data_IF_244830657572
#
_entry.id   IF_244830657572
#
_cell.length_a   1.000
_cell.length_b   1.000
_cell.length_c   1.000
_cell.angle_alpha   90.00
_cell.angle_beta   90.00
_cell.angle_gamma   90.00
#
_symmetry.space_group_name_H-M   'P 1'
#
loop_
_entity.id
_entity.type
_entity.pdbx_description
1 polymer ?
#
# COMPACT_ATOMS: atom_id res chain seq x y z
N UNK A 1 1.32 -63.34 36.14
CA UNK A 1 -0.47 -63.43 35.66
C UNK A 1 -0.81 -63.03 36.61
N UNK A 2 -2.20 -62.48 35.97
CA UNK A 2 -3.06 -62.48 37.48
C UNK A 2 -2.92 -61.39 38.19
N UNK A 3 -3.67 -60.33 38.50
CA UNK A 3 -4.35 -60.11 40.10
C UNK A 3 -5.89 -61.07 39.89
N UNK A 4 -6.22 -61.02 41.63
CA UNK A 4 -7.60 -60.15 41.01
C UNK A 4 -7.57 -59.39 42.54
N UNK A 5 -8.14 -58.64 42.89
CA UNK A 5 -9.96 -58.17 43.20
C UNK A 5 -10.10 -58.66 44.35
N UNK A 6 -10.41 -57.73 45.80
CA UNK A 6 -11.65 -58.16 46.45
C UNK A 6 -11.87 -57.19 47.77
N UNK A 7 -12.54 -55.90 47.50
CA UNK A 7 -12.87 -55.18 48.67
C UNK A 7 -14.44 -56.40 49.62
N UNK A 8 -15.12 -55.84 50.45
CA UNK A 8 -15.23 -54.04 50.92
C UNK A 8 -15.17 -54.50 53.09
N UNK A 9 -15.41 -52.97 53.29
CA UNK A 9 -15.78 -52.95 54.56
C UNK A 9 -16.25 -51.20 54.33
N UNK A 10 -17.50 -50.89 55.12
CA UNK A 10 -18.63 -50.18 55.22
C UNK A 10 -18.55 -48.80 56.17
N UNK A 11 -18.91 -47.46 56.05
CA UNK A 11 -19.81 -46.91 56.99
C UNK A 11 -19.98 -45.50 56.52
N UNK A 12 -20.70 -44.92 57.15
CA UNK A 12 -22.23 -44.73 56.51
C UNK A 12 -22.38 -43.10 56.60
N UNK A 13 -23.71 -42.53 55.57
CA UNK A 13 -24.55 -42.07 55.95
C UNK A 13 -24.53 -40.53 56.39
N UNK A 14 -25.13 -39.39 55.55
CA UNK A 14 -25.90 -38.28 55.34
C UNK A 14 -26.56 -37.61 54.43
N UNK A 15 -27.35 -36.83 53.96
CA UNK A 15 -28.45 -37.19 52.80
C UNK A 15 -28.38 -35.98 52.12
N UNK A 16 -29.35 -36.08 50.81
CA UNK A 16 -30.30 -35.57 50.10
C UNK A 16 -29.88 -33.81 49.26
N UNK A 17 -30.05 -34.59 47.88
CA UNK A 17 -30.33 -33.82 46.93
C UNK A 17 -31.06 -32.37 46.76
N UNK A 18 -30.30 -31.47 45.88
CA UNK A 18 -31.12 -30.71 45.16
C UNK A 18 -30.52 -30.99 43.70
N UNK A 19 -31.09 -31.15 42.51
CA UNK A 19 -30.76 -30.84 40.92
C UNK A 19 -31.25 -29.43 40.72
N UNK A 20 -29.89 -29.20 40.27
CA UNK A 20 -30.34 -27.80 39.39
C UNK A 20 -29.43 -28.08 38.48
N UNK A 21 -30.42 -28.54 37.27
CA UNK A 21 -29.90 -28.52 35.71
C UNK A 21 -29.30 -27.07 35.09
N UNK A 22 -28.23 -26.79 35.15
CA UNK A 22 -27.64 -26.10 34.45
C UNK A 22 -27.09 -26.36 32.91
N UNK A 23 -28.01 -25.23 32.15
CA UNK A 23 -27.80 -25.68 30.93
C UNK A 23 -26.43 -25.43 30.52
N UNK A 24 -25.79 -25.74 28.83
CA UNK A 24 -24.19 -25.12 28.51
C UNK A 24 -24.43 -23.41 28.65
N UNK A 25 -23.42 -23.13 29.72
CA UNK A 25 -23.18 -21.65 30.16
C UNK A 25 -22.38 -21.45 28.76
N UNK A 26 -23.17 -20.25 27.93
CA UNK A 26 -22.72 -19.23 27.42
C UNK A 26 -21.81 -18.75 27.38
N UNK A 27 -20.26 -18.53 26.54
CA UNK A 27 -19.26 -18.28 26.72
C UNK A 27 -18.85 -17.17 27.49
N UNK A 28 -18.85 -16.75 29.02
CA UNK A 28 -18.33 -15.89 29.59
C UNK A 28 -17.62 -14.70 28.77
N UNK A 29 -18.45 -13.41 28.30
CA UNK A 29 -17.34 -12.65 28.19
C UNK A 29 -15.97 -11.94 28.43
N UNK A 30 -15.22 -12.39 27.55
CA UNK A 30 -13.67 -11.94 28.76
C UNK A 30 -13.72 -10.77 28.81
N UNK A 31 -12.99 -10.28 30.26
CA UNK A 31 -12.89 -8.81 30.65
C UNK A 31 -11.95 -8.37 29.56
N UNK A 32 -12.20 -7.23 28.71
CA UNK A 32 -11.54 -6.34 28.11
C UNK A 32 -10.38 -6.05 28.68
N UNK A 33 -9.47 -6.53 29.53
CA UNK A 33 -8.72 -5.99 30.28
C UNK A 33 -7.18 -6.50 30.23
N UNK A 34 -6.99 -7.09 28.82
CA UNK A 34 -5.54 -7.04 28.47
C UNK A 34 -5.04 -5.50 27.74
N UNK A 35 -4.44 -4.98 29.04
CA UNK A 35 -3.69 -3.75 28.95
C UNK A 35 -2.11 -4.89 28.25
N UNK A 36 -1.39 -3.98 27.33
CA UNK A 36 0.01 -4.27 27.44
C UNK A 36 0.16 -5.84 26.64
N UNK A 37 0.02 -5.75 25.16
CA UNK A 37 1.06 -6.96 24.58
C UNK A 37 2.22 -6.26 24.49
N UNK A 38 3.34 -6.69 24.86
CA UNK A 38 4.58 -6.22 24.31
C UNK A 38 4.56 -5.84 22.51
N UNK A 39 4.26 -4.98 22.28
CA UNK A 39 4.79 -3.17 22.58
C UNK A 39 4.08 -1.98 22.52
N UNK A 40 3.27 -2.21 23.66
CA UNK A 40 2.25 -1.30 23.65
C UNK A 40 3.04 -0.22 24.71
N UNK A 41 2.85 1.35 24.38
CA UNK A 41 3.39 2.35 25.03
C UNK A 41 2.37 3.51 25.69
N UNK A 42 1.85 3.35 27.24
CA UNK A 42 1.01 3.86 27.77
C UNK A 42 1.48 5.86 27.45
N UNK A 43 0.36 6.59 27.23
CA UNK A 43 0.58 7.79 27.84
C UNK A 43 1.37 8.57 28.19
N UNK A 44 2.52 9.24 28.34
CA UNK A 44 3.01 10.64 29.01
C UNK A 44 4.35 9.28 29.03
N UNK A 45 4.44 8.02 28.80
CA UNK A 45 5.76 7.53 28.34
C UNK A 45 6.48 7.61 27.53
N UNK A 46 7.79 8.18 27.78
CA UNK A 46 8.76 8.25 26.19
C UNK A 46 8.11 6.92 25.00
N UNK A 47 8.15 7.33 23.53
CA UNK A 47 7.76 6.11 22.76
C UNK A 47 6.06 6.58 22.33
N UNK A 48 5.80 7.24 23.55
CA UNK A 48 3.54 7.66 23.12
C UNK A 48 3.84 8.35 21.69
N UNK A 49 3.28 8.19 20.91
CA UNK A 49 2.62 8.95 19.77
C UNK A 49 1.32 9.53 20.36
N UNK A 50 1.65 11.04 19.94
CA UNK A 50 0.42 11.73 20.53
C UNK A 50 -0.40 11.69 18.88
N UNK A 51 -2.00 11.48 19.35
CA UNK A 51 -3.02 11.07 18.07
C UNK A 51 -3.32 12.23 17.70
N UNK A 52 -3.64 12.58 16.28
CA UNK A 52 -4.33 13.91 15.74
C UNK A 52 -5.69 13.79 15.96
N UNK A 53 -6.39 15.38 15.99
CA UNK A 53 -7.45 15.51 16.32
C UNK A 53 -8.58 14.62 15.97
N UNK A 54 -8.59 14.55 14.87
CA UNK A 54 -9.56 13.24 14.13
C UNK A 54 -9.41 11.89 14.63
N UNK A 55 -8.44 11.59 14.97
CA UNK A 55 -8.54 10.27 16.05
C UNK A 55 -8.95 10.50 17.37
N UNK A 56 -8.53 11.65 17.90
CA UNK A 56 -9.18 11.64 19.22
C UNK A 56 -10.74 12.04 19.24
N UNK A 57 -11.26 12.20 18.35
CA UNK A 57 -13.04 12.67 17.93
C UNK A 57 -13.47 11.78 17.38
N UNK A 58 -12.84 10.49 16.66
CA UNK A 58 -13.03 9.17 17.04
C UNK A 58 -13.21 7.80 18.16
N UNK A 59 -12.19 8.49 19.19
CA UNK A 59 -11.87 7.82 19.81
C UNK A 59 -13.19 7.93 20.83
N UNK A 60 -13.36 9.29 20.99
CA UNK A 60 -14.89 9.53 21.71
C UNK A 60 -15.79 9.06 21.44
N UNK A 61 -16.11 8.76 20.13
CA UNK A 61 -16.86 8.29 19.56
C UNK A 61 -17.38 6.56 19.46
N UNK A 62 -16.00 6.11 19.80
CA UNK A 62 -15.78 4.66 20.41
C UNK A 62 -14.78 4.82 21.39
N UNK A 63 -15.57 4.49 22.68
CA UNK A 63 -14.88 4.31 23.70
C UNK A 63 -14.40 2.50 23.52
N UNK A 64 -13.58 2.52 24.80
CA UNK A 64 -12.76 0.69 24.69
C UNK A 64 -12.75 0.24 23.50
N UNK A 65 -12.34 1.05 22.45
CA UNK A 65 -11.53 0.53 21.14
C UNK A 65 -10.23 0.95 20.75
N UNK A 66 -9.85 0.01 19.37
CA UNK A 66 -8.73 -0.05 19.04
C UNK A 66 -9.11 1.06 17.94
N UNK A 67 -7.88 2.34 17.41
CA UNK A 67 -8.01 2.98 16.23
C UNK A 67 -6.62 2.51 15.42
N UNK A 68 -6.57 2.15 14.54
CA UNK A 68 -5.60 1.99 13.38
C UNK A 68 -5.46 3.19 12.78
N UNK A 69 -4.25 3.12 12.39
CA UNK A 69 -3.35 4.13 11.42
C UNK A 69 -2.65 3.41 10.51
N UNK A 70 -3.37 3.81 9.40
CA UNK A 70 -3.26 3.10 7.91
C UNK A 70 -2.23 4.15 7.44
N UNK A 71 -1.03 3.65 6.80
CA UNK A 71 -0.39 3.83 6.28
C UNK A 71 -0.96 5.03 4.56
N UNK A 72 -1.06 5.94 4.80
CA UNK A 72 -1.42 6.85 3.34
C UNK A 72 -1.22 6.72 1.83
N UNK A 73 0.20 5.52 1.84
CA UNK A 73 0.60 4.88 0.28
C UNK A 73 -0.28 4.04 0.04
N UNK A 74 -0.98 3.18 1.56
CA UNK A 74 -1.82 1.76 1.27
C UNK A 74 -3.26 2.08 0.06
N UNK A 75 -3.51 1.95 -0.87
CA UNK A 75 -4.66 2.31 -1.60
C UNK A 75 -5.38 1.01 -1.68
N UNK A 76 -5.54 0.30 -0.94
CA UNK A 76 -6.71 -0.76 -0.91
C UNK A 76 -8.27 -0.74 -1.52
N UNK A 77 -9.11 -1.31 -1.92
CA UNK A 77 -10.20 -1.34 -2.59
C UNK A 77 -11.03 -1.40 -1.27
N UNK A 78 -12.27 -0.78 -1.85
CA UNK A 78 -13.27 -0.48 -0.93
C UNK A 78 -13.42 -1.89 0.21
N UNK A 79 -13.55 -2.65 -0.35
CA UNK A 79 -13.63 -3.95 0.08
C UNK A 79 -13.03 -5.23 0.69
N UNK A 80 -11.45 -4.73 0.52
CA UNK A 80 -10.61 -5.07 0.74
C UNK A 80 -9.92 -4.81 2.53
N UNK A 81 -10.27 -5.80 3.17
CA UNK A 81 -9.23 -5.10 4.44
C UNK A 81 -7.42 -5.06 4.64
N UNK A 82 -7.87 -3.81 5.33
CA UNK A 82 -6.46 -3.54 5.03
C UNK A 82 -5.45 -4.50 5.83
N UNK A 83 -4.55 -4.77 5.13
CA UNK A 83 -2.79 -5.95 5.30
C UNK A 83 -2.23 -5.22 6.46
N UNK A 84 -2.15 -6.53 7.61
CA UNK A 84 -1.54 -6.13 8.59
C UNK A 84 -0.21 -4.76 8.60
N UNK A 85 0.62 -5.28 7.14
CA UNK A 85 1.48 -4.50 6.91
C UNK A 85 1.69 -2.99 6.53
N UNK A 86 0.29 -3.20 5.93
CA UNK A 86 0.24 -1.25 5.74
C UNK A 86 -0.44 -0.37 6.62
N UNK A 87 -0.41 -0.78 8.07
CA UNK A 87 -0.85 -0.50 9.25
C UNK A 87 0.51 -0.02 9.99
N UNK A 88 0.08 0.98 10.40
CA UNK A 88 1.59 1.65 10.98
C UNK A 88 1.70 1.04 12.56
N UNK A 89 0.37 1.18 13.15
CA UNK A 89 0.11 0.93 14.98
C UNK A 89 -1.31 1.16 15.10
N UNK A 90 -1.66 1.12 16.38
CA UNK A 90 -3.17 1.92 16.61
C UNK A 90 -2.66 2.21 18.05
N UNK A 91 -4.08 3.28 18.18
CA UNK A 91 -4.29 3.97 19.63
C UNK A 91 -5.16 3.25 20.31
N UNK A 92 -5.44 2.96 21.52
CA UNK A 92 -6.44 2.61 22.32
C UNK A 92 -7.09 3.69 23.13
N UNK A 93 -8.40 3.77 23.23
CA UNK A 93 -9.38 4.67 23.79
C UNK A 93 -9.25 3.46 25.15
N UNK A 94 -9.80 4.36 25.95
CA UNK A 94 -10.65 3.63 27.48
C UNK A 94 -11.64 3.64 27.46
N UNK A 95 -12.91 3.63 28.57
CA UNK A 95 -14.69 3.81 28.50
C UNK A 95 -14.60 5.14 28.36
N UNK A 96 -14.22 6.07 28.46
CA UNK A 96 -14.51 7.61 28.49
C UNK A 96 -14.33 8.02 27.02
N UNK A 97 -13.69 7.29 26.14
CA UNK A 97 -13.01 7.79 25.00
C UNK A 97 -11.89 8.24 24.56
N UNK A 98 -11.31 8.57 25.72
CA UNK A 98 -9.74 9.14 25.76
C UNK A 98 -8.78 8.27 25.19
N UNK A 99 -7.81 8.68 24.81
CA UNK A 99 -6.68 7.77 24.07
C UNK A 99 -5.57 7.42 24.87
N UNK A 100 -5.37 6.72 24.92
CA UNK A 100 -4.38 5.96 26.71
C UNK A 100 -3.29 5.38 26.34
N UNK A 101 -2.90 4.23 25.40
CA UNK A 101 -2.40 3.39 24.51
C UNK A 101 -1.68 3.45 23.23
N UNK A 102 -0.66 3.63 22.58
CA UNK A 102 -0.36 3.50 21.55
C UNK A 102 0.48 2.12 21.60
N UNK A 103 0.28 1.29 20.34
CA UNK A 103 0.49 -0.39 19.98
C UNK A 103 1.52 -0.37 18.72
N UNK A 104 2.80 -0.22 18.44
CA UNK A 104 3.27 -0.37 17.67
C UNK A 104 3.29 -1.53 16.74
N UNK A 105 3.30 -1.55 15.62
CA UNK A 105 2.87 -2.87 14.23
C UNK A 105 4.22 -2.99 13.97
N UNK A 106 4.92 -4.09 14.25
CA UNK A 106 5.95 -4.79 13.93
C UNK A 106 5.98 -5.74 12.72
N UNK A 107 4.86 -5.57 12.21
CA UNK A 107 4.50 -6.20 10.56
C UNK A 107 4.47 -5.02 9.89
N UNK A 108 4.87 -3.74 10.02
CA UNK A 108 4.65 -2.18 9.45
C UNK A 108 5.91 -2.44 8.61
N UNK A 109 5.45 -2.30 7.28
CA UNK A 109 5.84 -1.87 6.17
C UNK A 109 6.16 -0.47 5.83
N UNK A 110 7.25 0.47 6.00
CA UNK A 110 7.29 1.77 5.98
C UNK A 110 7.39 2.19 4.26
N UNK A 111 6.38 3.11 3.87
CA UNK A 111 6.02 3.62 2.83
C UNK A 111 7.24 4.82 2.73
N UNK A 112 7.38 5.21 1.28
CA UNK A 112 8.57 6.09 0.94
C UNK A 112 8.35 7.53 1.96
N UNK A 113 7.35 8.01 2.55
CA UNK A 113 7.42 8.67 3.60
C UNK A 113 7.70 8.50 4.53
N UNK A 114 7.00 7.71 5.34
CA UNK A 114 7.56 6.95 6.47
C UNK A 114 9.01 6.41 6.72
N UNK A 115 9.65 6.29 5.28
CA UNK A 115 11.01 6.55 5.41
C UNK A 115 12.50 7.48 5.39
N UNK A 116 11.17 8.68 5.07
CA UNK A 116 11.86 10.12 5.14
C UNK A 116 12.33 10.73 3.94
N UNK A 117 11.90 9.75 2.53
CA UNK A 117 12.07 9.99 1.64
C UNK A 117 12.44 11.31 0.92
N UNK A 118 12.67 12.42 0.07
CA UNK A 118 11.89 13.14 -0.84
C UNK A 118 10.75 12.88 -1.84
N UNK A 119 9.83 13.94 -1.59
CA UNK A 119 8.89 13.74 -2.35
C UNK A 119 9.83 13.19 -4.10
N UNK A 120 8.75 12.53 -4.76
CA UNK A 120 9.00 12.10 -5.93
C UNK A 120 8.83 13.01 -6.98
N UNK A 121 10.16 13.02 -8.16
CA UNK A 121 10.13 14.47 -8.95
C UNK A 121 9.23 13.88 -10.59
N UNK A 122 9.20 12.86 -10.70
CA UNK A 122 8.45 12.43 -11.49
C UNK A 122 7.52 11.06 -11.58
N UNK A 123 6.64 10.75 -12.67
CA UNK A 123 5.89 9.85 -12.16
C UNK A 123 6.39 8.49 -12.13
N UNK A 124 7.62 8.62 -12.65
CA UNK A 124 8.44 6.68 -12.52
C UNK A 124 9.32 7.13 -11.63
N UNK A 125 9.61 7.94 -11.16
CA UNK A 125 10.33 8.37 -10.03
C UNK A 125 9.58 7.84 -8.67
N UNK A 126 8.12 8.66 -8.60
CA UNK A 126 7.26 7.98 -7.85
C UNK A 126 7.16 6.39 -7.55
N UNK A 127 6.74 5.62 -9.08
CA UNK A 127 6.76 4.07 -9.10
C UNK A 127 7.66 3.47 -8.55
N UNK A 128 9.19 3.65 -8.79
CA UNK A 128 10.60 3.39 -8.43
C UNK A 128 10.58 3.66 -6.52
N UNK A 129 10.13 4.42 -6.08
CA UNK A 129 10.03 4.12 -4.75
C UNK A 129 8.95 3.44 -4.06
N UNK A 130 7.35 3.43 -4.49
CA UNK A 130 6.80 2.65 -4.08
C UNK A 130 7.08 1.15 -4.35
N UNK A 131 7.74 0.32 -5.61
CA UNK A 131 7.41 -0.79 -5.77
C UNK A 131 9.05 -0.95 -4.55
N UNK A 132 10.07 -0.22 -4.20
CA UNK A 132 10.99 -0.53 -3.73
C UNK A 132 10.64 -0.46 -2.15
N UNK A 133 9.28 0.03 -1.80
CA UNK A 133 8.94 -0.41 -0.41
C UNK A 133 7.64 -1.07 -0.35
N UNK A 134 7.51 -1.90 -1.90
CA UNK A 134 6.26 -2.88 -1.69
C UNK A 134 5.22 -2.71 -1.59
N UNK A 135 4.66 -0.99 -1.89
CA UNK A 135 3.34 -0.50 -2.62
C UNK A 135 2.83 -0.12 -3.45
N UNK A 136 3.45 -0.49 -4.92
CA UNK A 136 3.23 -0.88 -6.51
C UNK A 136 3.69 -2.76 -6.70
N UNK A 137 3.36 -3.17 -7.55
CA UNK A 137 3.56 -3.93 -8.59
C UNK A 137 4.56 -3.88 -9.33
N UNK A 138 5.63 -4.70 -9.68
CA UNK A 138 6.50 -4.64 -10.59
C UNK A 138 5.94 -4.59 -11.98
N UNK A 139 5.01 -5.34 -11.99
CA UNK A 139 3.79 -4.92 -13.38
C UNK A 139 3.88 -3.57 -13.54
N UNK A 140 2.80 -2.40 -12.67
CA UNK A 140 2.85 -1.67 -12.89
C UNK A 140 3.49 -0.68 -13.19
N UNK A 141 4.84 -0.61 -12.03
CA UNK A 141 5.73 0.02 -12.70
C UNK A 141 6.83 -0.46 -13.94
N UNK A 142 6.65 -1.70 -14.69
CA UNK A 142 7.13 -1.75 -15.58
C UNK A 142 5.86 -0.93 -17.11
N UNK A 143 4.93 -0.42 -16.48
CA UNK A 143 4.05 0.03 -17.60
C UNK A 143 4.39 1.56 -17.26
N UNK A 144 4.84 2.06 -16.09
CA UNK A 144 4.89 3.46 -15.49
C UNK A 144 6.40 3.57 -17.03
N UNK A 145 7.12 2.89 -17.21
CA UNK A 145 8.66 2.73 -17.29
C UNK A 145 8.24 2.70 -18.79
N UNK A 146 7.44 2.27 -19.47
CA UNK A 146 7.44 1.33 -20.37
C UNK A 146 7.59 2.59 -21.65
N UNK A 147 7.23 3.68 -21.67
CA UNK A 147 7.08 5.07 -22.71
C UNK A 147 7.49 6.23 -21.99
N UNK A 148 8.05 6.09 -20.78
CA UNK A 148 9.34 7.00 -20.09
C UNK A 148 10.03 7.80 -21.29
N UNK A 149 10.27 8.73 -20.79
CA UNK A 149 11.93 9.54 -20.91
C UNK A 149 12.79 9.24 -20.22
N UNK A 150 13.84 8.82 -20.34
CA UNK A 150 15.32 8.69 -19.53
C UNK A 150 15.86 9.04 -19.57
N UNK A 151 16.59 9.47 -18.39
CA UNK A 151 18.48 10.20 -18.81
C UNK A 151 19.02 8.72 -18.60
N UNK A 152 20.06 7.98 -19.61
CA UNK A 152 20.54 6.80 -20.02
C UNK A 152 21.89 7.41 -19.49
N UNK A 153 22.78 6.75 -18.39
CA UNK A 153 23.86 6.87 -18.09
C UNK A 153 25.21 6.20 -19.48
N UNK A 154 26.13 6.85 -19.35
CA UNK A 154 27.25 6.32 -20.49
C UNK A 154 28.54 6.21 -19.69
N UNK A 155 29.45 5.55 -20.68
CA UNK A 155 30.39 5.05 -20.25
C UNK A 155 31.26 6.63 -20.62
N UNK A 156 32.58 6.21 -20.38
CA UNK A 156 33.80 7.25 -20.29
C UNK A 156 33.94 7.23 -22.00
N UNK A 157 33.49 6.22 -22.98
CA UNK A 157 33.77 5.99 -24.69
C UNK A 157 32.24 7.07 -25.03
N UNK A 158 31.10 7.20 -24.44
CA UNK A 158 30.14 7.85 -25.10
C UNK A 158 29.42 6.44 -25.48
N UNK A 159 29.21 5.09 -25.04
CA UNK A 159 28.40 4.27 -24.52
C UNK A 159 27.80 3.81 -23.94
N UNK A 160 26.64 3.16 -23.77
CA UNK A 160 26.08 3.10 -22.80
C UNK A 160 26.95 2.73 -21.43
N UNK A 161 26.62 2.94 -20.29
CA UNK A 161 27.16 2.55 -19.12
C UNK A 161 26.38 1.09 -18.53
N UNK A 162 27.60 0.16 -18.47
CA UNK A 162 26.76 -1.07 -17.78
C UNK A 162 27.59 -1.00 -16.31
N UNK A 163 26.65 -1.31 -15.15
CA UNK A 163 26.79 -1.71 -13.83
C UNK A 163 26.49 -2.83 -12.94
N UNK A 164 26.72 -3.52 -12.25
CA UNK A 164 25.98 -4.32 -11.67
C UNK A 164 25.19 -4.15 -10.68
N UNK A 165 23.58 -4.45 -10.59
CA UNK A 165 22.62 -4.07 -9.66
C UNK A 165 23.03 -5.04 -8.23
N UNK A 166 22.46 -4.87 -7.51
CA UNK A 166 22.44 -5.50 -5.58
C UNK A 166 22.92 -6.79 -5.90
N UNK A 167 22.17 -7.42 -6.92
CA UNK A 167 21.87 -9.14 -6.72
C UNK A 167 23.06 -9.61 -8.02
N UNK A 168 23.94 -8.68 -8.81
CA UNK A 168 24.99 -9.16 -9.26
C UNK A 168 24.32 -9.11 -10.75
N UNK A 169 23.14 -8.24 -11.36
CA UNK A 169 22.66 -8.75 -12.54
C UNK A 169 23.06 -7.34 -13.08
N UNK A 170 23.34 -7.51 -14.44
CA UNK A 170 24.26 -6.29 -15.06
C UNK A 170 23.27 -5.53 -16.18
N UNK A 171 23.20 -4.68 -16.06
CA UNK A 171 22.25 -3.62 -15.84
C UNK A 171 22.58 -2.11 -16.73
N UNK A 172 21.94 -1.53 -17.28
CA UNK A 172 21.98 -0.07 -17.87
C UNK A 172 21.33 1.10 -16.90
N UNK A 173 22.11 1.68 -15.90
CA UNK A 173 21.50 2.74 -15.33
C UNK A 173 20.51 3.83 -15.61
N UNK A 174 20.07 3.74 -15.49
CA UNK A 174 19.01 5.20 -15.99
C UNK A 174 18.28 6.16 -15.03
N UNK A 175 18.44 6.90 -15.28
CA UNK A 175 17.11 8.27 -14.16
C UNK A 175 16.24 8.21 -15.07
N UNK A 176 14.92 8.69 -14.05
CA UNK A 176 13.29 9.21 -14.08
C UNK A 176 13.55 10.63 -15.07
N UNK A 177 13.67 11.16 -16.19
CA UNK A 177 13.69 11.97 -16.23
C UNK A 177 12.53 13.16 -15.85
N UNK A 178 12.82 14.22 -15.61
CA UNK A 178 12.32 15.39 -14.91
C UNK A 178 13.28 16.66 -15.43
N UNK A 179 11.95 18.05 -15.82
CA UNK A 179 12.26 19.06 -16.26
C UNK A 179 12.71 19.89 -14.63
N UNK A 180 12.41 19.76 -13.72
CA UNK A 180 12.88 20.42 -12.13
C UNK A 180 14.45 19.72 -11.88
N UNK A 181 14.48 18.53 -12.17
CA UNK A 181 16.11 18.31 -11.64
C UNK A 181 17.29 19.05 -12.20
N UNK A 182 18.03 18.97 -12.03
CA UNK A 182 19.34 20.11 -12.33
C UNK A 182 20.18 18.39 -12.90
N UNK A 183 19.97 18.49 -14.31
CA UNK A 183 20.87 17.56 -15.02
C UNK A 183 22.29 17.39 -14.91
N UNK A 184 22.91 18.55 -14.11
CA UNK A 184 24.03 18.35 -14.58
C UNK A 184 24.79 17.87 -13.06
N UNK A 185 23.58 17.23 -12.40
CA UNK A 185 23.89 16.92 -10.59
C UNK A 185 23.65 15.23 -11.01
N UNK A 186 23.31 14.59 -12.70
CA UNK A 186 23.76 13.35 -13.22
C UNK A 186 24.48 12.94 -13.48
N UNK A 187 24.89 11.60 -13.53
CA UNK A 187 25.95 11.25 -14.17
C UNK A 187 26.31 11.30 -15.83
N UNK A 188 27.11 11.58 -16.44
CA UNK A 188 27.08 11.97 -18.12
C UNK A 188 25.89 10.82 -18.36
N UNK A 189 25.18 11.33 -19.58
CA UNK A 189 24.34 10.83 -19.63
C UNK A 189 23.27 11.33 -20.83
N UNK A 190 22.86 10.43 -21.68
CA UNK A 190 21.60 10.63 -22.96
C UNK A 190 20.13 10.90 -22.54
N UNK A 191 19.32 11.48 -22.89
CA UNK A 191 18.13 11.84 -22.49
C UNK A 191 17.64 10.58 -23.95
N UNK A 192 16.72 9.76 -24.07
CA UNK A 192 15.78 9.46 -24.85
C UNK A 192 14.52 8.20 -24.30
N UNK A 193 13.63 7.86 -25.06
CA UNK A 193 12.78 6.73 -24.56
C UNK A 193 13.32 5.85 -24.51
N UNK A 194 12.63 5.05 -23.38
CA UNK A 194 12.40 3.31 -22.99
C UNK A 194 12.44 2.67 -24.47
N UNK A 195 11.44 2.85 -25.24
CA UNK A 195 11.54 2.29 -26.53
C UNK A 195 12.89 2.44 -27.38
N UNK A 196 13.32 3.60 -27.22
CA UNK A 196 14.87 3.94 -28.04
C UNK A 196 16.09 3.05 -27.50
N UNK A 197 15.85 2.74 -25.90
CA UNK A 197 16.99 2.61 -25.34
C UNK A 197 16.95 1.01 -25.36
N UNK A 198 15.50 0.30 -25.43
CA UNK A 198 15.81 -1.23 -25.62
C UNK A 198 16.34 -1.94 -27.11
N UNK A 199 16.11 -0.45 -28.14
CA UNK A 199 16.69 -1.11 -29.40
C UNK A 199 18.46 -0.99 -29.03
N UNK A 200 19.15 -0.07 -28.31
CA UNK A 200 20.37 0.09 -28.42
C UNK A 200 20.99 -0.92 -27.14
N UNK A 201 19.97 -1.76 -26.27
CA UNK A 201 20.69 -2.49 -25.48
C UNK A 201 21.44 -3.54 -25.60
N UNK A 202 22.40 -3.85 -24.49
CA UNK A 202 23.47 -4.49 -24.97
C UNK A 202 22.78 -5.84 -24.18
N UNK A 203 22.87 -7.02 -25.36
CA UNK A 203 22.28 -8.60 -25.22
C UNK A 203 22.99 -9.03 -24.04
N UNK A 204 21.73 -9.60 -23.02
CA UNK A 204 21.35 -9.54 -21.85
C UNK A 204 21.48 -8.94 -20.46
N UNK A 205 21.49 -7.58 -21.50
CA UNK A 205 21.44 -6.47 -19.82
C UNK A 205 19.96 -6.40 -19.26
N UNK A 206 19.62 -5.59 -18.28
CA UNK A 206 18.35 -4.69 -17.52
C UNK A 206 18.48 -3.55 -17.70
N UNK A 207 17.68 -2.96 -17.20
CA UNK A 207 17.54 -1.44 -16.91
C UNK A 207 17.62 -1.65 -15.84
N UNK A 208 18.29 -0.33 -15.13
CA UNK A 208 18.06 -0.36 -13.82
C UNK A 208 17.87 1.26 -13.64
N UNK A 209 16.45 1.23 -13.14
CA UNK A 209 16.29 2.74 -13.12
C UNK A 209 16.18 2.82 -11.31
N UNK A 210 16.96 4.13 -11.52
CA UNK A 210 17.27 4.54 -10.15
C UNK A 210 16.77 6.04 -10.07
N UNK A 211 16.23 5.63 -8.65
CA UNK A 211 15.28 7.48 -8.16
C UNK A 211 16.31 8.39 -8.14
N UNK A 212 16.24 9.84 -8.42
CA UNK A 212 16.63 10.91 -8.23
C UNK A 212 16.09 11.70 -6.89
N UNK A 213 14.96 11.21 -6.48
CA UNK A 213 14.61 11.54 -5.12
C UNK A 213 15.37 10.97 -3.98
N UNK A 214 15.01 9.74 -4.16
CA UNK A 214 16.07 8.64 -2.63
C UNK A 214 16.66 7.50 -3.18
N UNK A 215 17.10 6.93 -2.33
CA UNK A 215 18.35 5.96 -1.87
C UNK A 215 17.99 4.70 -2.47
N UNK A 216 17.29 4.43 -4.04
CA UNK A 216 16.80 3.48 -4.28
C UNK A 216 16.64 3.08 -5.69
N UNK A 217 16.91 2.06 -6.36
CA UNK A 217 16.51 1.35 -8.05
C UNK A 217 15.85 0.45 -7.80
N UNK A 218 15.25 0.36 -9.35
CA UNK A 218 14.26 -1.02 -9.64
C UNK A 218 15.09 -1.20 -10.78
N UNK A 219 15.50 -3.08 -10.57
CA UNK A 219 15.54 -3.62 -12.36
C UNK A 219 14.45 -3.38 -12.34
N UNK A 220 14.43 -3.43 -13.99
CA UNK A 220 13.61 -4.12 -14.91
C UNK A 220 13.88 -4.74 -16.21
N UNK A 221 13.70 -5.38 -16.59
CA UNK A 221 13.54 -6.85 -17.41
C UNK A 221 13.36 -6.01 -19.20
N UNK A 222 14.26 -6.18 -20.14
CA UNK A 222 13.39 -5.92 -21.60
C UNK A 222 12.03 -6.21 -21.74
N UNK A 223 12.32 -7.67 -21.61
CA UNK A 223 10.52 -8.47 -21.48
C UNK A 223 9.97 -7.82 -20.97
N UNK A 224 9.68 -7.42 -19.76
CA UNK A 224 8.86 -7.00 -18.89
C UNK A 224 8.17 -5.20 -19.52
N UNK A 225 9.15 -4.56 -20.36
CA UNK A 225 8.83 -3.45 -20.86
C UNK A 225 8.25 -3.73 -22.39
N UNK A 226 8.73 -4.65 -22.82
CA UNK A 226 8.18 -5.15 -23.95
C UNK A 226 6.31 -5.45 -23.99
N UNK A 227 6.31 -6.47 -22.64
CA UNK A 227 5.28 -6.53 -23.31
C UNK A 227 3.83 -5.66 -22.38
N UNK A 228 4.85 -4.74 -21.65
CA UNK A 228 3.87 -3.41 -21.02
C UNK A 228 3.77 -2.77 -22.50
N UNK A 229 4.69 -2.25 -23.09
CA UNK A 229 4.39 -1.12 -24.41
C UNK A 229 3.32 -1.94 -25.23
N UNK A 230 3.52 -3.08 -25.12
CA UNK A 230 2.03 -3.88 -26.23
C UNK A 230 1.03 -3.84 -25.60
N UNK A 231 0.67 -3.76 -24.27
CA UNK A 231 -0.18 -3.65 -23.58
C UNK A 231 -1.00 -1.75 -23.44
N UNK A 232 0.21 -1.08 -23.44
CA UNK A 232 -0.41 0.24 -23.47
C UNK A 232 -0.37 0.37 -25.24
N UNK A 233 -0.16 0.06 -25.99
CA UNK A 233 -0.55 0.27 -27.49
C UNK A 233 -1.89 -0.50 -27.59
N UNK A 234 -2.30 -1.69 -27.06
CA UNK A 234 -3.75 -2.63 -26.99
C UNK A 234 -4.55 -1.24 -26.18
N UNK A 235 -4.25 -0.92 -25.07
CA UNK A 235 -5.05 0.41 -24.47
C UNK A 235 -5.39 1.23 -25.30
N UNK A 236 -4.61 1.71 -26.61
CA UNK A 236 -4.63 3.08 -26.95
C UNK A 236 -5.41 2.67 -28.16
N UNK A 237 -5.05 2.00 -28.75
CA UNK A 237 -6.10 1.01 -29.44
C UNK A 237 -7.62 0.76 -29.66
N UNK A 238 -7.71 0.65 -27.90
CA UNK A 238 -9.44 0.53 -27.93
C UNK A 238 -9.89 1.97 -27.80
N UNK A 239 -9.23 2.38 -27.18
CA UNK A 239 -9.86 3.63 -26.42
C UNK A 239 -10.13 5.33 -27.80
N UNK A 240 -9.17 4.36 -29.02
CA UNK A 240 -9.30 5.34 -30.80
C UNK A 240 -10.26 4.36 -30.96
N UNK A 241 -11.08 3.25 -30.86
CA UNK A 241 -12.11 2.24 -31.34
C UNK A 241 -13.10 3.08 -30.84
N UNK A 242 -13.11 3.27 -29.77
CA UNK A 242 -14.58 3.99 -28.34
C UNK A 242 -14.73 5.10 -29.06
N UNK A 243 -14.35 5.91 -29.62
CA UNK A 243 -14.62 7.67 -30.14
C UNK A 243 -15.10 8.56 -29.56
N UNK A 244 -14.45 8.62 -28.50
CA UNK A 244 -14.49 10.01 -27.57
C UNK A 244 -13.86 10.69 -28.34
N UNK A 245 -14.19 11.33 -29.21
CA UNK A 245 -14.15 12.94 -30.24
C UNK A 245 -14.94 13.95 -28.99
N UNK A 246 -14.04 14.50 -27.82
CA UNK A 246 -14.21 15.86 -27.32
C UNK A 246 -15.06 16.30 -27.99
N UNK A 247 -16.40 16.47 -28.70
CA UNK A 247 -17.11 17.74 -29.28
C UNK A 247 -17.39 18.68 -27.91
N UNK A 248 -17.16 19.47 -28.29
CA UNK A 248 -16.87 20.75 -27.35
C UNK A 248 -19.12 21.28 -27.01
N UNK A 249 -19.46 20.56 -26.03
CA UNK A 249 -20.62 20.69 -25.93
C UNK A 249 -21.00 22.53 -26.28
N UNK A 250 -22.10 22.08 -27.30
CA UNK A 250 -22.65 23.47 -27.57
C UNK A 250 -24.00 23.76 -26.79
N UNK A 251 -24.30 24.51 -26.02
CA UNK A 251 -25.83 24.61 -25.24
C UNK A 251 -26.26 24.49 -25.97
N UNK A 252 -27.54 23.94 -26.65
CA UNK A 252 -28.49 23.88 -27.58
C UNK A 252 -29.33 25.13 -27.13
N UNK A 253 -29.61 25.39 -28.21
CA UNK A 253 -30.93 26.88 -28.33
C UNK A 253 -32.18 25.91 -27.51
N UNK A 254 -32.42 27.57 -26.47
CA UNK A 254 -33.68 27.26 -26.41
C UNK A 254 -34.71 27.66 -27.25
N UNK A 255 -35.64 26.30 -27.82
CA UNK A 255 -37.03 26.64 -28.62
C UNK A 255 -37.74 25.60 -28.40
N UNK A 256 -38.97 26.44 -27.89
CA UNK A 256 -40.56 25.88 -27.51
C UNK A 256 -40.93 25.12 -26.95
N UNK A 257 -41.49 24.90 -26.10
CA UNK A 257 -42.63 24.20 -25.00
C UNK A 257 -44.22 24.47 -25.61
N UNK A 258 -44.65 23.40 -25.99
CA UNK A 258 -45.68 23.25 -26.76
C UNK A 258 -46.73 23.77 -25.74
N UNK A 259 -47.67 24.52 -25.74
CA UNK A 259 -48.49 25.07 -24.98
C UNK A 259 -49.78 24.24 -25.32
N UNK A 260 -50.06 22.92 -24.06
CA UNK A 260 -51.05 22.91 -24.14
C UNK A 260 -52.09 22.27 -22.48
N UNK A 261 -52.92 23.49 -22.34
CA UNK A 261 -53.87 22.82 -21.92
C UNK A 261 -54.76 24.21 -20.56
N UNK A 262 -55.94 23.93 -21.49
CA UNK A 262 -56.56 25.53 -21.24
C UNK A 262 -58.33 24.06 -20.73
N UNK A 263 -59.18 24.33 -19.67
CA UNK A 263 -59.85 23.87 -19.07
C UNK A 263 -60.61 23.77 -17.51
N UNK A 264 -60.74 25.16 -16.75
CA UNK A 264 -62.31 24.92 -16.76
C UNK A 264 -62.61 24.93 -15.57
N UNK A 265 -63.78 25.50 -14.93
CA UNK A 265 -64.09 25.69 -13.36
C UNK A 265 -64.03 26.99 -12.80
#
# INVERSE_FOLDING_TARGET
>A
MTSPSGAPDREPDHPADAETVDGPAAPVPRPSGVQGGPPAVLRGQPGFREPPEDYVEAAKAAPDHWLSVIDRHWTGDEDEPTPPWAILGRWRSDADGDIVEWEENDEYRPSPDARGWAPPVSPVDAAVQLVATGYASEDLFALMVADAEVAVCLDEEGGLAVTDAQDGTQAVPVFPYSPELDQNRLPPHETMLVPDLLHRLPEGKEVLVLSSSAPVGQLVTPSALLAAQAELEEFARLEAADGSGTAPWAPGSAEERPEFFRGEG
#
